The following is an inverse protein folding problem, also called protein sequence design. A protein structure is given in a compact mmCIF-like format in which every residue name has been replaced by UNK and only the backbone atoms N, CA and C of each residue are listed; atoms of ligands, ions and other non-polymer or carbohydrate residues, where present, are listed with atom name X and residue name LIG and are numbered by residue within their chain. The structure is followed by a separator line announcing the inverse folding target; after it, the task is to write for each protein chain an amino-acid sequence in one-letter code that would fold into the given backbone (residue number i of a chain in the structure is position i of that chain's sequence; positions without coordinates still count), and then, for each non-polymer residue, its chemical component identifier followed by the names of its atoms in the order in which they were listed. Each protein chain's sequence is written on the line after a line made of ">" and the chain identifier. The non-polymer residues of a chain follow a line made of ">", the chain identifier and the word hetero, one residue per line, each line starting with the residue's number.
data_IF_632816787301
#
_entry.id   IF_632816787301
#
_cell.length_a   1.000
_cell.length_b   1.000
_cell.length_c   1.000
_cell.angle_alpha   90.00
_cell.angle_beta   90.00
_cell.angle_gamma   90.00
#
_symmetry.space_group_name_H-M   'P 1'
#
loop_
_entity.id
_entity.type
_entity.pdbx_description
1 polymer ?
#
# COMPACT_ATOMS: atom_id res chain seq x y z
N UNK A 1 -38.40 -32.46 43.73
CA UNK A 1 -36.90 -32.88 43.46
C UNK A 1 -36.72 -32.07 42.61
N UNK A 2 -35.57 -31.18 43.19
CA UNK A 2 -34.65 -29.97 42.19
C UNK A 2 -33.32 -30.52 42.26
N UNK A 3 -32.87 -30.76 41.06
CA UNK A 3 -31.75 -31.41 40.98
C UNK A 3 -30.50 -30.16 41.02
N UNK A 4 -29.96 -30.16 41.49
CA UNK A 4 -28.56 -29.13 41.83
C UNK A 4 -27.41 -29.24 40.68
N UNK A 5 -27.46 -28.57 39.86
CA UNK A 5 -26.11 -28.47 38.71
C UNK A 5 -24.86 -27.64 39.37
N UNK A 6 -23.94 -28.52 38.87
CA UNK A 6 -22.62 -27.08 39.96
C UNK A 6 -22.12 -26.68 38.55
N UNK A 7 -22.07 -25.59 38.31
CA UNK A 7 -21.79 -25.23 37.18
C UNK A 7 -20.18 -24.46 37.65
N UNK A 8 -18.91 -24.39 36.87
CA UNK A 8 -17.64 -23.37 36.65
C UNK A 8 -17.77 -22.31 36.20
N UNK A 9 -18.00 -20.62 37.18
CA UNK A 9 -17.85 -19.80 36.01
C UNK A 9 -16.14 -19.41 35.82
N UNK A 10 -15.94 -19.22 34.93
CA UNK A 10 -14.55 -18.93 34.36
C UNK A 10 -14.41 -17.60 33.68
N UNK A 11 -13.63 -16.72 34.50
CA UNK A 11 -13.76 -15.03 33.53
C UNK A 11 -12.15 -15.45 33.15
N UNK A 12 -12.64 -15.19 31.95
CA UNK A 12 -11.84 -15.07 30.86
C UNK A 12 -11.34 -13.75 30.08
N UNK A 13 -10.10 -13.10 30.82
CA UNK A 13 -9.82 -12.18 30.57
C UNK A 13 -8.96 -12.48 28.92
N UNK A 14 -8.86 -11.31 28.58
CA UNK A 14 -7.86 -11.53 26.69
C UNK A 14 -7.26 -9.82 26.50
N UNK A 15 -6.11 -10.19 26.32
CA UNK A 15 -5.81 -8.86 25.52
C UNK A 15 -5.93 -8.78 24.17
N UNK A 16 -6.00 -7.52 23.61
CA UNK A 16 -5.37 -7.50 22.49
C UNK A 16 -4.04 -7.59 22.16
N UNK A 17 -3.73 -8.33 20.60
CA UNK A 17 -2.34 -8.06 20.11
C UNK A 17 -2.44 -7.09 18.96
N UNK A 18 -0.98 -6.70 18.82
CA UNK A 18 -0.65 -6.16 17.43
C UNK A 18 -1.14 -6.63 16.24
N UNK A 19 -1.59 -6.62 15.41
CA UNK A 19 -1.47 -6.88 13.87
C UNK A 19 -0.02 -7.31 13.79
N UNK A 20 0.41 -8.78 13.71
CA UNK A 20 1.58 -9.04 13.03
C UNK A 20 1.71 -8.04 11.41
N UNK A 21 3.18 -8.28 10.97
CA UNK A 21 3.33 -7.55 9.54
C UNK A 21 2.30 -8.40 8.39
N UNK A 22 1.71 -7.62 7.12
CA UNK A 22 1.27 -8.38 6.06
C UNK A 22 1.53 -9.55 5.31
N UNK A 23 0.88 -10.75 5.40
CA UNK A 23 1.40 -11.56 3.83
C UNK A 23 1.12 -10.95 2.53
N UNK A 24 1.42 -11.75 2.05
CA UNK A 24 1.66 -11.61 0.77
C UNK A 24 -0.14 -11.60 0.18
N UNK A 25 -0.84 -12.57 0.36
CA UNK A 25 -2.14 -12.75 0.55
C UNK A 25 -3.06 -11.35 0.71
N UNK A 26 -2.85 -11.05 2.26
CA UNK A 26 -3.09 -9.80 2.70
C UNK A 26 -3.04 -8.49 1.61
N UNK A 27 -1.07 -8.29 1.03
CA UNK A 27 -1.20 -7.41 0.42
C UNK A 27 -1.78 -7.01 -1.06
N UNK A 28 -2.39 -8.48 -1.45
CA UNK A 28 -2.96 -8.69 -2.70
C UNK A 28 -4.56 -8.07 -2.54
N UNK A 29 -5.19 -8.74 -1.21
CA UNK A 29 -6.40 -7.93 -1.45
C UNK A 29 -6.20 -6.68 -0.90
N UNK A 30 -5.56 -6.17 -0.44
CA UNK A 30 -5.16 -4.75 -0.32
C UNK A 30 -5.34 -3.72 -0.98
N UNK A 31 -4.46 -4.35 -2.04
CA UNK A 31 -4.09 -3.83 -3.75
C UNK A 31 -5.21 -4.00 -4.43
N UNK A 32 -6.26 -5.25 -4.83
CA UNK A 32 -7.28 -4.99 -4.99
C UNK A 32 -8.54 -3.76 -4.68
N UNK A 33 -8.21 -4.35 -3.03
CA UNK A 33 -9.44 -3.35 -2.57
C UNK A 33 -9.21 -1.61 -2.63
N UNK A 34 -8.13 -1.42 -2.98
CA UNK A 34 -7.77 -0.06 -3.34
C UNK A 34 -7.59 0.08 -5.03
N UNK A 35 -8.01 -0.63 -5.59
CA UNK A 35 -7.92 -0.70 -7.07
C UNK A 35 -6.52 -0.64 -7.90
N UNK A 36 -5.18 -0.95 -7.42
CA UNK A 36 -4.14 -1.13 -7.80
C UNK A 36 -3.72 -1.71 -8.20
N UNK A 37 -3.04 -2.31 -9.37
CA UNK A 37 -2.22 -3.32 -9.98
C UNK A 37 -3.47 -4.59 -10.80
N UNK A 38 -4.12 -3.75 -11.40
CA UNK A 38 -5.26 -3.88 -12.20
C UNK A 38 -4.09 -4.68 -13.80
N UNK A 39 -4.92 -5.78 -14.13
CA UNK A 39 -4.91 -6.59 -15.01
C UNK A 39 -3.67 -7.60 -14.86
N UNK A 40 -3.71 -8.19 -13.79
CA UNK A 40 -2.63 -8.96 -13.21
C UNK A 40 -1.43 -8.88 -12.94
N UNK A 41 -1.39 -7.46 -12.96
CA UNK A 41 -0.14 -6.65 -12.51
C UNK A 41 0.69 -6.94 -11.09
N UNK A 42 -0.66 -6.62 -10.20
CA UNK A 42 -0.32 -7.55 -8.54
C UNK A 42 1.07 -8.33 -8.66
N UNK A 43 1.45 -9.44 -9.11
CA UNK A 43 2.60 -9.93 -8.47
C UNK A 43 4.08 -9.11 -8.95
N UNK A 44 3.49 -8.52 -10.33
CA UNK A 44 4.66 -8.17 -10.60
C UNK A 44 5.06 -6.73 -9.40
N UNK A 45 4.56 -6.06 -9.09
CA UNK A 45 4.01 -4.72 -8.27
C UNK A 45 5.15 -4.98 -7.07
N UNK A 46 4.42 -6.82 -6.25
CA UNK A 46 4.98 -7.67 -5.11
C UNK A 46 6.36 -7.98 -5.46
N UNK A 47 6.74 -8.62 -6.71
CA UNK A 47 8.38 -8.98 -6.91
C UNK A 47 9.22 -8.01 -7.14
N UNK A 48 8.20 -6.82 -7.30
CA UNK A 48 9.24 -5.55 -7.68
C UNK A 48 10.07 -4.67 -6.28
N UNK A 49 9.08 -4.84 -5.00
CA UNK A 49 9.68 -4.61 -4.13
C UNK A 49 10.85 -5.08 -3.07
N UNK A 50 10.65 -6.81 -3.53
CA UNK A 50 11.34 -8.01 -2.72
C UNK A 50 12.96 -7.55 -3.53
N UNK A 51 12.74 -7.29 -4.79
CA UNK A 51 13.79 -7.40 -5.43
C UNK A 51 14.98 -6.43 -5.39
N UNK A 52 14.09 -5.31 -4.47
CA UNK A 52 14.78 -3.90 -4.65
C UNK A 52 15.12 -3.85 -3.00
N UNK A 53 15.23 -5.10 -2.26
CA UNK A 53 15.21 -4.83 -0.61
C UNK A 53 14.56 -3.97 0.23
N UNK A 54 13.79 -3.45 -0.35
CA UNK A 54 12.39 -2.62 0.58
C UNK A 54 11.82 -3.66 1.70
N UNK A 55 11.16 -4.80 0.78
CA UNK A 55 10.61 -5.54 2.08
C UNK A 55 11.31 -7.15 1.94
N UNK A 56 11.49 -7.90 3.03
CA UNK A 56 11.99 -9.02 3.05
C UNK A 56 10.89 -10.14 3.10
N UNK A 57 10.96 -11.60 2.86
CA UNK A 57 10.01 -12.28 3.43
C UNK A 57 10.46 -13.50 3.95
N UNK A 58 9.69 -12.91 5.40
CA UNK A 58 10.27 -13.73 6.49
C UNK A 58 9.28 -15.15 6.92
N UNK A 59 9.12 -16.07 7.94
CA UNK A 59 8.22 -17.20 8.18
C UNK A 59 6.59 -16.84 8.25
N UNK A 60 6.49 -17.48 7.33
CA UNK A 60 5.01 -17.53 7.40
C UNK A 60 4.50 -16.34 6.33
N UNK A 61 5.38 -16.06 5.20
CA UNK A 61 4.86 -15.26 4.25
C UNK A 61 5.00 -14.11 4.61
N UNK A 62 5.17 -14.01 5.34
CA UNK A 62 5.06 -11.84 6.24
C UNK A 62 6.30 -10.91 5.46
N UNK A 63 5.44 -10.00 5.16
CA UNK A 63 6.32 -9.06 3.93
C UNK A 63 6.83 -7.95 5.31
N UNK A 64 8.11 -8.36 6.14
CA UNK A 64 8.98 -6.70 6.70
C UNK A 64 9.17 -5.92 5.69
N UNK A 65 9.15 -4.93 6.23
CA UNK A 65 9.72 -3.65 5.57
C UNK A 65 11.00 -3.29 6.36
N UNK A 66 12.29 -3.24 5.17
CA UNK A 66 13.49 -2.84 5.59
C UNK A 66 13.54 -1.50 6.10
N UNK A 67 15.07 -1.24 6.54
CA UNK A 67 15.24 0.42 7.26
C UNK A 67 14.65 0.93 5.82
N UNK A 68 15.41 0.52 4.78
CA UNK A 68 15.57 1.65 3.77
C UNK A 68 13.99 1.94 3.42
N UNK A 69 13.41 0.43 2.93
CA UNK A 69 11.81 0.51 2.54
C UNK A 69 10.99 1.52 3.55
N UNK A 70 10.92 1.29 4.77
CA UNK A 70 10.38 2.72 6.17
C UNK A 70 10.79 3.87 5.69
N UNK A 71 12.27 4.40 5.78
CA UNK A 71 12.68 5.53 5.00
C UNK A 71 11.96 6.28 4.20
N UNK A 72 12.36 5.40 2.89
CA UNK A 72 11.28 6.10 1.78
C UNK A 72 9.86 6.31 1.79
N UNK A 73 9.45 5.28 2.68
CA UNK A 73 8.08 5.61 2.75
C UNK A 73 7.65 6.53 3.55
N UNK A 74 8.08 6.88 4.50
CA UNK A 74 8.10 8.19 5.68
C UNK A 74 8.58 9.31 4.73
N UNK A 75 9.63 9.21 3.92
CA UNK A 75 10.26 10.45 3.32
C UNK A 75 9.25 11.17 2.23
N UNK A 76 8.87 10.12 1.65
CA UNK A 76 8.03 10.00 0.40
C UNK A 76 6.21 10.48 1.23
N UNK A 77 5.92 10.11 2.12
CA UNK A 77 4.90 10.34 2.73
C UNK A 77 4.80 12.08 3.67
N UNK A 78 5.76 12.73 4.16
CA UNK A 78 6.46 13.80 4.89
C UNK A 78 6.36 14.87 4.14
N UNK A 79 6.82 14.59 2.68
CA UNK A 79 6.82 15.44 1.35
C UNK A 79 5.64 15.68 0.64
N UNK A 80 5.11 14.89 0.32
CA UNK A 80 3.95 14.58 -0.43
C UNK A 80 2.76 13.14 0.29
N UNK A 81 2.08 12.69 0.65
CA UNK A 81 1.43 11.85 1.72
C UNK A 81 0.10 10.87 0.04
N UNK A 82 0.25 11.87 -1.08
CA UNK A 82 -0.11 11.24 -2.45
C UNK A 82 0.73 10.60 -3.11
N UNK A 83 2.42 10.40 -2.80
CA UNK A 83 2.97 9.49 -3.62
C UNK A 83 3.16 8.10 -2.73
N UNK A 84 2.70 8.33 -1.48
CA UNK A 84 2.20 6.86 -1.05
C UNK A 84 0.86 6.24 -0.96
N UNK A 85 -0.05 7.10 -0.56
CA UNK A 85 -1.32 6.31 -0.96
C UNK A 85 -1.24 5.94 -2.13
N UNK A 86 -2.46 4.87 -2.04
CA UNK A 86 -2.85 4.41 -3.39
C UNK A 86 -4.04 5.38 -4.60
N UNK A 87 -4.01 6.13 -4.24
CA UNK A 87 -5.43 6.92 -5.13
C UNK A 87 -5.17 7.66 -5.93
N UNK A 88 -3.53 8.00 -6.21
CA UNK A 88 -3.36 8.64 -7.57
C UNK A 88 -3.17 7.33 -8.47
N UNK A 89 -2.58 6.17 -8.23
CA UNK A 89 -2.47 5.63 -8.83
C UNK A 89 -3.60 4.84 -9.27
N UNK A 90 -4.74 4.32 -8.19
CA UNK A 90 -6.06 4.06 -8.66
C UNK A 90 -6.87 4.72 -9.79
N UNK A 91 -6.63 6.03 -9.88
CA UNK A 91 -7.25 7.35 -10.58
C UNK A 91 -6.53 7.14 -12.11
N UNK A 92 -4.92 6.96 -11.95
CA UNK A 92 -4.49 6.37 -13.23
C UNK A 92 -5.18 4.61 -14.01
N UNK A 93 -5.33 3.82 -13.02
CA UNK A 93 -5.55 2.52 -13.65
C UNK A 93 -6.94 3.35 -14.24
N UNK A 94 -7.84 3.65 -13.23
CA UNK A 94 -9.53 4.23 -14.31
C UNK A 94 -9.04 4.61 -15.29
N UNK A 95 -8.39 5.23 -15.51
CA UNK A 95 -8.72 6.06 -16.77
C UNK A 95 -7.93 5.25 -17.51
N UNK A 96 -6.86 4.49 -17.21
CA UNK A 96 -5.92 3.65 -18.46
C UNK A 96 -7.45 2.23 -18.47
N UNK A 97 -8.59 1.88 -17.93
CA UNK A 97 -9.65 1.37 -18.08
C UNK A 97 -10.07 2.19 -18.88
N UNK A 98 -10.65 3.39 -18.94
CA UNK A 98 -11.37 4.26 -19.89
C UNK A 98 -10.82 4.05 -21.38
N UNK A 99 -9.69 4.25 -21.56
CA UNK A 99 -9.14 4.51 -22.73
C UNK A 99 -9.71 2.96 -23.50
N UNK A 100 -9.43 1.52 -22.62
CA UNK A 100 -9.55 0.48 -23.09
C UNK A 100 -10.87 0.03 -23.63
N UNK A 101 -11.81 1.12 -22.90
CA UNK A 101 -13.38 0.84 -23.22
C UNK A 101 -13.76 1.96 -24.15
N UNK A 102 -12.76 2.83 -24.65
CA UNK A 102 -13.32 4.25 -25.58
C UNK A 102 -14.10 5.00 -25.02
N UNK A 103 -13.51 5.62 -23.88
CA UNK A 103 -14.49 6.21 -23.36
C UNK A 103 -13.53 7.56 -23.13
N UNK A 104 -12.28 7.31 -23.39
CA UNK A 104 -11.12 8.63 -23.14
C UNK A 104 -10.23 8.44 -24.15
N UNK A 105 -10.03 9.88 -24.38
CA UNK A 105 -8.34 10.01 -25.43
C UNK A 105 -7.05 9.24 -24.93
N UNK A 106 -6.24 8.72 -25.22
CA UNK A 106 -5.07 8.28 -24.80
C UNK A 106 -4.01 9.66 -24.30
N UNK A 107 -4.46 10.30 -25.81
CA UNK A 107 -3.59 11.66 -25.73
C UNK A 107 -4.25 12.42 -24.30
N UNK A 108 -5.54 12.85 -24.35
CA UNK A 108 -5.85 13.29 -22.95
C UNK A 108 -4.89 12.66 -21.55
N UNK A 109 -5.74 11.78 -21.58
CA UNK A 109 -5.33 10.88 -20.79
C UNK A 109 -3.58 11.34 -19.69
N UNK A 110 -3.37 10.62 -20.73
CA UNK A 110 -0.94 11.35 -20.83
C UNK A 110 -0.58 12.35 -20.58
N UNK A 111 -1.34 13.21 -21.43
CA UNK A 111 -1.10 15.23 -21.23
C UNK A 111 -1.84 15.51 -19.45
N UNK A 112 -2.33 14.81 -19.14
CA UNK A 112 -2.83 15.03 -17.46
C UNK A 112 -2.20 14.65 -16.66
N UNK A 113 -1.95 12.88 -17.04
CA UNK A 113 -1.06 11.88 -16.06
C UNK A 113 0.52 13.07 -15.88
N UNK A 114 1.18 13.81 -16.54
CA UNK A 114 2.38 14.53 -16.93
C UNK A 114 2.20 15.30 -16.37
N UNK A 115 1.31 16.03 -16.82
CA UNK A 115 1.19 17.50 -16.19
C UNK A 115 0.97 17.39 -14.06
N UNK A 116 0.21 16.00 -14.12
CA UNK A 116 0.26 16.09 -12.51
C UNK A 116 1.32 15.88 -11.70
N UNK A 117 1.86 14.78 -13.23
CA UNK A 117 3.43 14.40 -12.07
C UNK A 117 4.62 15.17 -11.89
N UNK A 118 4.60 16.40 -12.92
CA UNK A 118 5.29 17.51 -12.90
C UNK A 118 5.37 18.41 -11.67
N UNK A 119 4.44 18.50 -11.46
CA UNK A 119 3.81 19.85 -10.60
C UNK A 119 4.20 18.82 -9.05
N UNK A 120 4.33 17.45 -9.24
CA UNK A 120 4.11 16.88 -7.58
C UNK A 120 5.89 16.21 -7.98
N UNK A 121 6.75 16.63 -8.89
CA UNK A 121 8.20 16.36 -8.87
C UNK A 121 8.90 17.47 -8.76
N UNK A 122 8.14 19.10 -9.27
CA UNK A 122 8.85 20.02 -8.61
C UNK A 122 8.76 20.32 -7.34
N UNK A 123 7.29 20.13 -6.69
CA UNK A 123 7.05 20.06 -5.23
C UNK A 123 8.05 19.29 -4.56
N UNK A 124 8.37 18.04 -4.93
CA UNK A 124 9.20 16.95 -4.66
C UNK A 124 10.67 17.47 -4.37
N UNK A 125 11.32 18.28 -5.17
CA UNK A 125 12.77 18.94 -5.50
C UNK A 125 12.97 19.70 -4.48
N UNK A 126 11.31 20.62 -4.51
CA UNK A 126 11.72 21.93 -3.77
C UNK A 126 11.65 21.07 -2.33
N UNK A 127 11.11 20.62 -1.75
CA UNK A 127 10.62 20.03 -0.52
C UNK A 127 12.03 18.51 -0.03
N UNK A 128 12.70 18.28 -0.75
CA UNK A 128 13.97 16.92 -0.81
C UNK A 128 14.21 17.29 1.13
N UNK A 129 14.73 17.96 1.39
CA UNK A 129 15.69 18.23 2.70
C UNK A 129 14.94 17.88 3.53
N UNK A 130 13.21 17.37 3.54
CA UNK A 130 12.21 16.67 4.51
C UNK A 130 12.77 15.13 4.16
N UNK A 131 13.27 14.72 3.15
CA UNK A 131 13.96 13.10 3.07
C UNK A 131 15.02 13.19 3.75
N UNK A 132 16.11 13.70 3.46
CA UNK A 132 17.24 13.94 3.69
C UNK A 132 17.67 13.69 5.74
N UNK A 133 16.33 14.19 6.67
CA UNK A 133 16.55 13.79 7.77
C UNK A 133 16.18 13.21 8.22
N UNK A 134 15.85 11.55 7.25
CA UNK A 134 15.69 10.51 7.80
C UNK A 134 16.58 9.56 6.99
N UNK A 135 17.61 10.19 6.44
CA UNK A 135 19.21 9.23 6.12
C UNK A 135 19.93 9.39 7.11
#
# INVERSE_FOLDING_TARGET
>A
SGEVVRGTLDIKERLTTAPGYLTESELITMMEKNGIGTDASIPTHIENIQKRFYVTLESGRRLVPSKLGMVLVQGYHRIDSSLVLPKVRSDIEDQCNKIAKGLASKEDVVKKAIALFQGKFDFFVTNIEKMDILF
#
